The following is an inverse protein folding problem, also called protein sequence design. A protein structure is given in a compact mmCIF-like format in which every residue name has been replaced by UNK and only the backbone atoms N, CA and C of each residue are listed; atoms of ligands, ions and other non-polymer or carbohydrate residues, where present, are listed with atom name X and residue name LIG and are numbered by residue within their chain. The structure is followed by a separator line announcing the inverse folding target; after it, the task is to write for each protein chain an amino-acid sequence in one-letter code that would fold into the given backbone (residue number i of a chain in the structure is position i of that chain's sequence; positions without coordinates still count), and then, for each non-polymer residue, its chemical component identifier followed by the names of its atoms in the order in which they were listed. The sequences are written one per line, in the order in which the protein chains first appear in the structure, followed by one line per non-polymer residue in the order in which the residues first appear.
data_IF_215635516000
#
_entry.id   IF_215635516000
#
_cell.length_a   1.000
_cell.length_b   1.000
_cell.length_c   1.000
_cell.angle_alpha   90.00
_cell.angle_beta   90.00
_cell.angle_gamma   90.00
#
_symmetry.space_group_name_H-M   'P 1'
#
loop_
_entity.id
_entity.type
_entity.pdbx_description
1 polymer ?
#
# COMPACT_ATOMS: atom_id res chain seq x y z
N UNK A 1 13.40 49.18 -55.54
CA UNK A 1 13.77 50.54 -55.23
C UNK A 1 12.84 49.65 -53.12
N UNK A 2 13.77 49.57 -52.30
CA UNK A 2 13.41 49.03 -50.92
C UNK A 2 12.92 50.04 -50.10
N UNK A 3 12.08 49.70 -49.36
CA UNK A 3 11.10 50.64 -48.35
C UNK A 3 10.31 49.12 -47.38
N UNK A 4 10.84 48.21 -46.42
CA UNK A 4 10.44 48.69 -45.45
C UNK A 4 9.06 48.03 -44.18
N UNK A 5 9.37 46.62 -43.65
CA UNK A 5 8.36 46.10 -42.84
C UNK A 5 7.89 47.13 -42.24
N UNK A 6 6.37 46.73 -41.60
CA UNK A 6 6.14 47.87 -40.08
C UNK A 6 5.39 46.74 -39.63
N UNK A 7 6.25 46.45 -38.43
CA UNK A 7 5.99 45.15 -37.28
C UNK A 7 4.55 45.54 -36.89
N UNK A 8 3.91 45.05 -36.82
CA UNK A 8 2.33 45.28 -35.44
C UNK A 8 1.36 44.31 -36.33
N UNK A 9 0.49 43.14 -35.26
CA UNK A 9 0.60 43.51 -33.88
C UNK A 9 0.42 41.89 -33.29
N UNK A 10 1.38 41.44 -32.46
CA UNK A 10 1.46 40.16 -31.39
C UNK A 10 0.15 40.91 -30.60
N UNK A 11 -1.21 40.01 -30.61
CA UNK A 11 -2.11 39.34 -29.35
C UNK A 11 -3.48 38.96 -29.32
N UNK A 12 -3.60 37.66 -29.60
CA UNK A 12 -4.92 37.02 -29.85
C UNK A 12 -4.40 35.97 -28.16
N UNK A 13 -4.74 36.29 -26.96
CA UNK A 13 -4.64 35.95 -25.79
C UNK A 13 -6.01 34.40 -26.06
N UNK A 14 -5.82 33.69 -26.69
CA UNK A 14 -7.04 32.97 -26.51
C UNK A 14 -6.92 31.99 -24.72
N UNK A 15 -7.67 32.63 -23.92
CA UNK A 15 -8.24 32.24 -22.92
C UNK A 15 -8.75 30.96 -22.93
N UNK A 16 -8.47 29.19 -23.58
CA UNK A 16 -9.00 28.22 -22.85
C UNK A 16 -9.34 28.14 -21.29
N UNK A 17 -10.40 28.52 -20.58
CA UNK A 17 -10.90 28.22 -19.46
C UNK A 17 -10.92 26.71 -19.29
N UNK A 18 -9.98 26.04 -18.96
CA UNK A 18 -9.81 24.53 -18.23
C UNK A 18 -10.80 24.69 -17.07
N UNK A 19 -11.91 24.21 -17.12
CA UNK A 19 -12.81 24.20 -15.95
C UNK A 19 -12.53 22.96 -15.62
N UNK A 20 -11.31 22.66 -14.81
CA UNK A 20 -10.63 21.84 -13.54
C UNK A 20 -12.41 21.58 -12.68
N UNK A 21 -13.19 20.45 -13.10
CA UNK A 21 -14.15 19.41 -12.40
C UNK A 21 -13.63 19.26 -11.62
N UNK A 22 -13.11 19.85 -10.08
CA UNK A 22 -12.79 19.17 -9.12
C UNK A 22 -14.05 18.65 -8.17
N UNK A 23 -14.01 17.56 -9.06
CA UNK A 23 -14.95 16.91 -8.17
C UNK A 23 -14.79 16.14 -6.68
N UNK A 24 -15.45 16.35 -5.79
CA UNK A 24 -14.92 15.98 -4.05
C UNK A 24 -13.82 14.53 -4.22
N UNK A 25 -13.12 14.94 -3.94
CA UNK A 25 -12.12 13.96 -3.45
C UNK A 25 -12.05 13.62 -2.18
N UNK A 26 -13.29 12.57 -2.02
CA UNK A 26 -13.72 12.15 -0.93
C UNK A 26 -11.50 11.60 -0.01
N UNK A 27 -11.53 12.59 0.82
CA UNK A 27 -9.72 12.21 1.57
C UNK A 27 -10.20 10.63 1.67
N UNK A 28 -8.90 10.27 0.55
CA UNK A 28 -8.70 8.36 1.47
C UNK A 28 -7.10 9.10 1.79
N UNK A 29 -7.20 8.99 2.68
CA UNK A 29 -5.19 9.20 3.44
C UNK A 29 -5.01 7.95 3.34
N UNK A 30 -4.26 7.55 2.36
CA UNK A 30 -3.06 6.98 2.76
C UNK A 30 -1.93 6.64 3.48
N UNK A 31 -1.64 5.98 3.99
CA UNK A 31 -0.42 5.53 4.79
C UNK A 31 0.29 4.40 4.03
N UNK A 32 2.04 4.72 3.96
CA UNK A 32 2.50 3.35 3.50
C UNK A 32 3.44 3.21 4.86
N UNK A 33 3.39 1.69 5.26
CA UNK A 33 4.37 1.50 6.25
C UNK A 33 4.70 0.40 5.77
N UNK A 34 6.40 0.26 6.26
CA UNK A 34 6.95 -1.14 6.11
C UNK A 34 6.73 -2.15 6.74
N UNK A 35 7.07 -3.54 6.12
CA UNK A 35 5.82 -4.74 6.66
C UNK A 35 7.60 -4.93 7.74
N UNK A 36 7.60 -5.54 8.96
CA UNK A 36 9.11 -5.92 9.79
C UNK A 36 9.15 -7.38 10.10
N UNK A 37 7.87 -7.75 9.91
CA UNK A 37 8.04 -9.82 10.24
C UNK A 37 7.18 -10.24 9.81
N UNK A 38 6.91 -12.03 9.44
CA UNK A 38 5.91 -12.75 9.31
C UNK A 38 5.76 -13.15 9.88
N UNK A 39 4.27 -14.32 10.30
CA UNK A 39 3.49 -15.45 10.94
C UNK A 39 2.88 -16.28 10.25
N UNK A 40 2.70 -17.21 10.32
CA UNK A 40 1.85 -18.60 9.90
C UNK A 40 0.72 -18.87 10.82
N UNK A 41 -0.42 -19.14 10.34
CA UNK A 41 -1.94 -19.42 11.56
C UNK A 41 -1.58 -20.69 12.23
N UNK A 42 -0.37 -21.16 11.99
CA UNK A 42 -0.06 -22.38 13.04
C UNK A 42 -1.14 -23.69 12.63
N UNK A 43 -0.69 -24.90 13.49
CA UNK A 43 -1.60 -26.00 13.25
C UNK A 43 -3.02 -25.59 13.20
N UNK A 44 -3.79 -26.07 12.20
CA UNK A 44 -5.02 -25.92 11.56
C UNK A 44 -5.28 -24.46 10.82
N UNK A 45 -4.42 -23.67 11.05
CA UNK A 45 -4.87 -22.32 10.23
C UNK A 45 -4.67 -23.04 8.91
N UNK A 46 -4.77 -21.90 7.51
CA UNK A 46 -4.27 -22.64 6.20
C UNK A 46 -3.07 -21.95 5.91
N UNK A 47 -2.44 -22.80 5.44
CA UNK A 47 -1.27 -23.10 5.29
C UNK A 47 -0.99 -21.95 3.93
N UNK A 48 -1.62 -21.81 3.06
CA UNK A 48 -1.40 -20.72 2.46
C UNK A 48 -1.33 -19.05 2.66
N UNK A 49 -1.84 -19.02 4.12
CA UNK A 49 -2.15 -18.23 4.08
C UNK A 49 -0.56 -17.69 5.13
N UNK A 50 -0.08 -15.90 4.63
CA UNK A 50 1.03 -15.79 5.63
C UNK A 50 0.46 -14.04 5.96
N UNK A 51 0.81 -14.62 7.77
CA UNK A 51 0.69 -13.00 7.87
C UNK A 51 1.29 -12.47 8.14
N UNK A 52 1.55 -10.47 7.81
CA UNK A 52 2.36 -9.77 7.62
C UNK A 52 2.22 -8.97 8.63
N UNK A 53 3.43 -9.08 9.53
CA UNK A 53 3.40 -7.71 10.97
C UNK A 53 3.99 -6.69 10.90
N UNK A 54 3.43 -5.25 11.13
CA UNK A 54 4.01 -3.66 11.00
C UNK A 54 3.86 -3.16 11.79
N UNK A 55 4.73 -2.27 12.08
CA UNK A 55 4.22 -1.23 13.49
C UNK A 55 2.61 -0.58 13.09
N UNK A 56 1.91 -0.78 14.54
CA UNK A 56 1.23 -0.30 14.66
C UNK A 56 0.41 0.77 15.55
N UNK A 57 0.94 2.20 16.41
CA UNK A 57 0.88 2.32 17.47
C UNK A 57 -0.72 2.95 17.91
N UNK A 58 -1.97 2.52 17.04
CA UNK A 58 -2.86 3.26 17.40
C UNK A 58 -3.47 2.03 18.06
N UNK A 59 -4.52 2.11 18.73
CA UNK A 59 -4.85 1.05 19.46
C UNK A 59 -6.11 -0.15 19.14
N UNK A 60 -6.54 0.21 17.54
CA UNK A 60 -7.07 -0.80 17.00
C UNK A 60 -6.88 -0.37 15.36
N UNK A 61 -7.43 -0.91 14.70
CA UNK A 61 -7.95 -0.92 12.80
C UNK A 61 -9.08 -1.02 12.57
N UNK A 62 -9.76 -0.82 11.57
CA UNK A 62 -10.87 -1.50 10.84
C UNK A 62 -10.57 -2.80 9.80
N UNK A 63 -11.23 -3.67 9.24
CA UNK A 63 -11.08 -4.50 8.63
C UNK A 63 -11.16 -4.57 7.26
N UNK A 64 -10.25 -4.37 6.55
CA UNK A 64 -9.57 -4.12 5.05
C UNK A 64 -9.42 -3.13 4.56
N UNK A 65 -8.85 -1.99 6.45
CA UNK A 65 -7.99 -0.73 6.21
C UNK A 65 -6.64 -1.03 5.70
N UNK A 66 -5.89 -2.28 6.07
CA UNK A 66 -4.98 -2.46 5.20
C UNK A 66 -4.83 -3.41 3.97
N UNK A 67 -3.73 -2.99 3.35
CA UNK A 67 -3.52 -3.77 2.08
C UNK A 67 -2.25 -4.01 1.87
N UNK A 68 -2.17 -5.14 1.11
CA UNK A 68 -0.45 -5.72 0.95
C UNK A 68 -0.82 -6.32 -0.33
N UNK A 69 0.64 -6.89 -1.32
CA UNK A 69 1.21 -7.33 -2.64
C UNK A 69 1.84 -8.19 -2.05
N UNK A 70 2.10 -9.47 -2.87
CA UNK A 70 3.19 -9.93 -2.66
C UNK A 70 3.88 -10.56 -4.06
N UNK A 71 4.68 -10.68 -4.33
CA UNK A 71 5.21 -11.17 -5.56
C UNK A 71 5.99 -12.35 -5.26
N UNK A 72 5.45 -13.74 -5.84
CA UNK A 72 6.16 -15.08 -5.48
C UNK A 72 6.88 -15.62 -6.57
N UNK A 73 7.88 -16.14 -6.39
CA UNK A 73 8.70 -16.72 -6.97
C UNK A 73 9.14 -18.81 -6.31
N UNK A 74 9.67 -19.35 -7.17
CA UNK A 74 10.00 -20.64 -6.74
C UNK A 74 10.53 -21.19 -4.87
N UNK A 75 11.83 -19.55 -4.66
CA UNK A 75 12.07 -19.24 -3.66
C UNK A 75 12.21 -18.30 -2.45
N UNK A 76 11.42 -17.74 -3.17
CA UNK A 76 11.19 -16.26 -2.38
C UNK A 76 9.83 -15.68 -2.77
N UNK A 77 9.03 -14.91 -1.18
CA UNK A 77 8.13 -14.22 -1.33
C UNK A 77 8.44 -12.79 -1.07
N UNK A 78 8.44 -12.26 -2.12
CA UNK A 78 8.50 -10.09 -1.91
C UNK A 78 7.52 -9.80 -1.77
N UNK A 79 7.34 -9.15 0.07
CA UNK A 79 6.42 -8.40 0.51
C UNK A 79 6.49 -6.84 -0.13
N UNK A 80 5.46 -6.59 -0.65
CA UNK A 80 5.57 -5.17 -0.57
C UNK A 80 5.06 -4.19 0.61
N UNK A 81 5.24 -2.81 0.24
CA UNK A 81 4.95 -1.82 1.27
C UNK A 81 3.15 -1.75 1.66
N UNK A 82 2.99 -2.07 3.03
CA UNK A 82 1.35 -1.93 3.55
C UNK A 82 1.27 -1.04 3.71
N UNK A 83 -0.09 -0.62 2.91
CA UNK A 83 -1.26 0.95 2.48
C UNK A 83 -2.02 0.08 3.43
N UNK A 84 -2.33 1.72 4.34
CA UNK A 84 -3.06 1.38 5.26
C UNK A 84 -3.81 2.60 4.29
N UNK A 85 -5.59 2.30 4.17
CA UNK A 85 -6.19 3.11 4.24
C UNK A 85 -7.50 3.85 4.64
N UNK A 86 -7.65 4.75 5.28
CA UNK A 86 -8.50 5.58 5.89
C UNK A 86 -10.01 5.90 4.92
N UNK A 87 -11.36 5.11 5.57
CA UNK A 87 -12.58 5.51 4.39
C UNK A 87 -13.72 6.12 4.73
N UNK A 88 -14.48 6.82 5.22
CA UNK A 88 -15.72 7.13 5.89
C UNK A 88 -16.49 5.98 5.81
N UNK A 89 -16.94 5.44 6.68
CA UNK A 89 -17.62 4.18 6.63
C UNK A 89 -17.65 2.79 6.98
N UNK A 90 -15.93 2.55 7.08
CA UNK A 90 -15.29 1.58 7.43
C UNK A 90 -16.37 0.77 8.78
N UNK A 91 -16.45 -0.39 8.39
CA UNK A 91 -16.83 -1.09 9.89
C UNK A 91 -15.42 -1.38 10.91
N UNK A 92 -15.52 -0.67 11.26
CA UNK A 92 -14.22 -0.50 12.19
C UNK A 92 -14.49 -1.91 13.70
N UNK A 93 -14.18 -2.95 13.35
CA UNK A 93 -14.52 -4.04 14.46
C UNK A 93 -13.38 -4.08 15.70
N UNK A 94 -12.83 -2.68 16.01
CA UNK A 94 -12.45 -2.79 16.97
C UNK A 94 -10.51 -3.83 17.32
N UNK A 95 -10.27 -4.18 15.78
CA UNK A 95 -8.90 -5.14 15.65
C UNK A 95 -7.78 -4.38 16.45
N UNK A 96 -7.26 -4.94 17.62
CA UNK A 96 -6.75 -4.71 18.75
C UNK A 96 -5.26 -4.51 17.98
N UNK A 97 -4.12 -4.09 18.59
CA UNK A 97 -3.09 -4.85 18.35
C UNK A 97 -2.29 -5.76 19.08
N UNK A 98 -1.15 -6.26 18.81
CA UNK A 98 -0.62 -7.09 20.06
C UNK A 98 0.57 -6.70 19.58
N UNK A 99 1.39 -6.58 20.91
CA UNK A 99 3.08 -5.96 20.61
C UNK A 99 3.13 -4.68 20.09
N UNK A 100 2.16 -3.75 19.61
CA UNK A 100 2.31 -2.36 19.17
C UNK A 100 2.11 -2.85 17.51
N UNK A 101 1.68 -4.08 17.16
CA UNK A 101 1.99 -4.90 15.97
C UNK A 101 0.18 -4.86 15.41
N UNK A 102 0.44 -4.13 13.91
CA UNK A 102 -1.49 -4.86 13.20
C UNK A 102 -1.05 -5.89 12.32
N UNK A 103 -1.30 -6.82 11.89
CA UNK A 103 -1.31 -7.92 10.92
C UNK A 103 -2.46 -7.78 9.51
N UNK A 104 -1.85 -8.14 8.43
CA UNK A 104 -2.19 -8.14 6.96
C UNK A 104 -2.56 -9.64 6.97
N UNK A 105 -3.47 -10.09 6.35
CA UNK A 105 -2.94 -11.58 5.67
C UNK A 105 -2.77 -11.64 4.07
N UNK A 106 -1.88 -12.23 3.64
CA UNK A 106 -1.32 -12.73 2.30
C UNK A 106 -1.67 -13.84 2.08
N UNK A 107 -2.54 -13.95 0.61
CA UNK A 107 -2.58 -14.97 0.65
C UNK A 107 -1.45 -15.20 -0.59
N UNK A 108 -0.85 -16.57 -0.07
CA UNK A 108 -0.16 -17.12 -1.30
C UNK A 108 -0.37 -18.15 -2.44
N UNK A 109 0.16 -18.51 -3.19
CA UNK A 109 -0.24 -19.51 -4.45
C UNK A 109 0.39 -20.84 -3.68
N UNK A 110 1.22 -21.20 -3.38
CA UNK A 110 1.69 -21.97 -2.54
C UNK A 110 2.27 -22.10 -1.21
N UNK A 111 2.31 -23.11 0.03
CA UNK A 111 3.01 -22.25 1.26
C UNK A 111 4.12 -22.01 1.57
N UNK A 112 4.14 -21.41 2.12
CA UNK A 112 5.52 -20.63 2.67
C UNK A 112 6.89 -21.43 2.69
N UNK A 113 6.82 -22.67 3.46
CA UNK A 113 7.80 -23.70 3.30
C UNK A 113 9.45 -23.33 3.70
N UNK A 114 10.47 -23.64 2.58
CA UNK A 114 11.46 -23.23 2.89
C UNK A 114 11.74 -21.78 2.39
N UNK A 115 10.95 -21.40 1.64
CA UNK A 115 10.89 -19.93 0.67
C UNK A 115 11.48 -19.14 1.80
N UNK A 116 12.06 -18.12 1.45
CA UNK A 116 11.99 -16.22 2.63
C UNK A 116 11.16 -15.71 1.56
N UNK A 117 10.61 -15.01 3.32
CA UNK A 117 9.64 -14.05 2.95
C UNK A 117 10.93 -12.65 2.56
N UNK A 118 10.87 -11.78 1.88
CA UNK A 118 11.76 -10.85 1.79
C UNK A 118 10.73 -9.39 1.51
N UNK A 119 11.27 -8.17 2.22
CA UNK A 119 10.62 -6.59 1.94
C UNK A 119 11.20 -6.29 0.72
N UNK A 120 10.21 -5.66 0.17
CA UNK A 120 10.00 -5.14 -1.52
C UNK A 120 10.91 -3.90 -1.48
N UNK A 121 10.66 -3.12 -0.45
CA UNK A 121 11.80 -2.02 -0.32
C UNK A 121 13.45 -1.63 -0.72
N UNK A 122 14.13 -2.85 0.78
CA UNK A 122 15.31 -2.87 0.81
C UNK A 122 16.10 -4.37 0.60
N UNK A 123 14.76 -5.55 0.44
CA UNK A 123 15.41 -6.57 0.05
C UNK A 123 15.72 -7.13 1.37
N UNK A 124 15.20 -6.77 2.77
CA UNK A 124 15.74 -7.57 3.79
C UNK A 124 15.00 -8.81 4.03
N UNK A 125 15.16 -9.71 4.20
CA UNK A 125 14.94 -11.38 5.08
C UNK A 125 13.67 -10.66 6.41
N UNK A 126 12.44 -10.97 5.94
CA UNK A 126 11.39 -10.72 7.19
C UNK A 126 11.95 -11.71 8.28
N UNK A 127 11.92 -11.69 9.28
CA UNK A 127 11.55 -13.14 10.58
C UNK A 127 10.66 -13.55 10.64
N UNK A 128 10.44 -15.03 10.56
CA UNK A 128 9.32 -15.37 11.02
C UNK A 128 9.33 -15.70 12.69
N UNK A 129 7.93 -15.12 12.81
CA UNK A 129 7.45 -15.08 14.37
C UNK A 129 6.44 -16.34 14.23
N UNK A 130 6.97 -16.95 15.60
CA UNK A 130 5.88 -17.99 15.92
C UNK A 130 4.18 -17.47 16.39
N UNK A 131 3.12 -18.35 15.81
CA UNK A 131 1.85 -18.22 16.00
C UNK A 131 1.27 -17.81 17.24
#
# INVERSE_FOLDING_TARGET
MRKWIPWAVVTGVVAAALVVVAGPRLLTTETRIEPQVVRLLGSGGDPLVLMVGFRWIEEGFCDGQFTVEAVETTTTVTIGTVVSRERDGMMCAGLGTVDEMAWVDVNLRAPLGTRSAVRSSDGVTLALRPS
#
